data_IF_116818948380
#
_entry.id   IF_116818948380
#
_cell.length_a   1.000
_cell.length_b   1.000
_cell.length_c   1.000
_cell.angle_alpha   90.00
_cell.angle_beta   90.00
_cell.angle_gamma   90.00
#
_symmetry.space_group_name_H-M   'P 1'
#
loop_
_entity.id
_entity.type
_entity.pdbx_description
1 polymer ?
#
# COMPACT_ATOMS: atom_id res chain seq x y z
N UNK A 1 26.63 25.19 -0.45
CA UNK A 1 26.01 23.75 -0.72
C UNK A 1 26.86 22.62 0.25
N UNK A 2 26.84 22.99 1.76
CA UNK A 2 28.16 21.97 2.46
C UNK A 2 28.15 20.29 2.21
N UNK A 3 28.88 19.84 1.22
CA UNK A 3 29.25 18.76 1.37
C UNK A 3 28.76 17.66 2.37
N UNK A 4 28.08 16.62 2.10
CA UNK A 4 27.60 16.16 3.47
C UNK A 4 28.35 14.97 3.84
N UNK A 5 29.26 14.74 4.79
CA UNK A 5 30.35 14.08 4.93
C UNK A 5 29.48 12.54 5.02
N UNK A 6 29.46 11.48 4.22
CA UNK A 6 29.25 9.99 4.44
C UNK A 6 29.91 9.07 5.43
N UNK A 7 29.09 8.86 6.25
CA UNK A 7 29.22 7.81 7.43
C UNK A 7 29.21 5.89 6.72
N UNK A 8 30.66 5.55 7.08
CA UNK A 8 30.68 3.77 6.62
C UNK A 8 30.10 3.45 7.99
N UNK A 9 28.96 2.50 7.54
CA UNK A 9 28.58 1.35 8.48
C UNK A 9 28.98 -0.19 7.80
N UNK A 10 28.36 -1.13 8.71
CA UNK A 10 28.21 -2.22 8.37
C UNK A 10 26.88 -2.26 7.15
N UNK A 11 27.31 -3.82 6.28
CA UNK A 11 26.43 -3.98 5.49
C UNK A 11 24.71 -4.38 5.89
N UNK A 12 24.62 -5.27 7.25
CA UNK A 12 24.03 -5.43 7.93
C UNK A 12 23.02 -4.66 8.50
N UNK A 13 23.97 -3.14 9.04
CA UNK A 13 22.80 -2.26 9.43
C UNK A 13 22.71 -1.27 8.20
N UNK A 14 23.25 -1.12 7.01
CA UNK A 14 22.79 -0.08 6.12
C UNK A 14 21.22 -1.10 5.52
N UNK A 15 21.39 -2.17 5.32
CA UNK A 15 20.26 -2.94 4.86
C UNK A 15 19.41 -2.81 6.40
N UNK A 16 19.37 -3.06 7.34
CA UNK A 16 18.61 -2.49 8.29
C UNK A 16 17.70 -1.15 8.06
N UNK A 17 18.98 0.07 8.18
CA UNK A 17 18.59 1.20 7.78
C UNK A 17 17.56 1.22 6.91
N UNK A 18 17.48 0.84 5.67
CA UNK A 18 17.21 1.03 4.42
C UNK A 18 15.91 0.64 4.48
N UNK A 19 15.77 -0.71 4.83
CA UNK A 19 14.27 -1.67 5.26
C UNK A 19 13.09 -0.84 6.12
N UNK A 20 14.04 -0.49 7.10
CA UNK A 20 13.10 1.11 7.78
C UNK A 20 12.68 2.10 7.02
N UNK A 21 13.51 2.91 6.28
CA UNK A 21 13.21 3.97 5.69
C UNK A 21 12.49 4.15 4.65
N UNK A 22 12.29 2.51 4.18
CA UNK A 22 11.61 1.97 3.01
C UNK A 22 10.29 1.85 3.56
N UNK A 23 9.80 1.48 4.50
CA UNK A 23 8.77 1.41 5.31
C UNK A 23 8.13 2.75 5.65
N UNK A 24 8.94 3.64 6.29
CA UNK A 24 8.48 4.93 6.18
C UNK A 24 7.88 6.28 5.40
N UNK A 25 9.08 5.88 4.04
CA UNK A 25 9.04 5.98 2.87
C UNK A 25 7.40 5.65 2.33
N UNK A 26 7.13 4.41 2.49
CA UNK A 26 5.97 3.82 1.76
C UNK A 26 4.67 4.65 2.39
N UNK A 27 4.42 4.70 3.99
CA UNK A 27 3.81 5.06 4.88
C UNK A 27 3.17 6.48 4.03
N UNK A 28 4.05 7.58 4.36
CA UNK A 28 4.47 8.96 3.66
C UNK A 28 3.87 9.17 2.83
N UNK A 29 4.27 8.08 1.43
CA UNK A 29 3.17 7.74 0.03
C UNK A 29 1.71 7.58 0.36
N UNK A 30 1.74 6.74 1.12
CA UNK A 30 0.21 6.23 1.62
C UNK A 30 -0.70 7.52 2.33
N UNK A 31 -0.09 8.29 2.86
CA UNK A 31 -0.67 9.50 3.58
C UNK A 31 -1.18 10.63 2.77
N UNK A 32 0.41 10.80 2.06
CA UNK A 32 -0.12 11.61 0.61
C UNK A 32 -0.83 11.50 -0.32
N UNK A 33 -1.10 10.56 -0.31
CA UNK A 33 -2.26 9.87 -1.47
C UNK A 33 -3.82 10.14 -0.97
N UNK A 34 -3.74 10.03 0.28
CA UNK A 34 -5.02 9.70 1.24
C UNK A 34 -5.30 11.61 1.39
N UNK A 35 -4.55 12.38 1.48
CA UNK A 35 -5.06 13.55 1.69
C UNK A 35 -4.40 14.35 0.56
N UNK A 36 -4.29 14.34 -0.96
CA UNK A 36 -4.72 14.90 -1.85
C UNK A 36 -5.82 14.14 -2.85
N UNK A 37 -5.97 12.64 -2.58
CA UNK A 37 -7.37 11.99 -3.37
C UNK A 37 -7.50 11.28 -2.68
N UNK A 38 -8.60 11.06 -1.63
CA UNK A 38 -9.37 10.67 -0.44
C UNK A 38 -9.95 9.38 -1.03
N UNK A 39 -9.66 8.18 -0.49
CA UNK A 39 -10.57 7.17 -1.20
C UNK A 39 -12.27 7.14 -1.11
N UNK A 40 -12.47 7.16 -2.49
CA UNK A 40 -13.97 7.66 -2.61
C UNK A 40 -14.45 6.22 -3.08
N UNK A 41 -14.25 4.72 -2.50
CA UNK A 41 -14.59 3.83 -2.62
C UNK A 41 -16.33 3.13 -2.64
N UNK A 42 -16.60 1.70 -3.57
CA UNK A 42 -18.08 1.91 -3.76
C UNK A 42 -18.57 1.13 -2.39
N UNK A 43 -17.55 0.40 -1.41
CA UNK A 43 -18.12 -0.36 -0.61
C UNK A 43 -17.87 0.99 1.07
N UNK A 44 -16.69 2.06 1.02
CA UNK A 44 -16.62 1.96 1.53
C UNK A 44 -15.88 4.45 1.24
N UNK A 45 -16.75 5.21 1.95
CA UNK A 45 -16.52 6.23 1.41
C UNK A 45 -15.82 7.05 2.50
N UNK A 46 -14.83 7.90 2.24
CA UNK A 46 -13.70 8.34 3.16
C UNK A 46 -14.77 10.15 3.57
N UNK A 47 -14.72 9.97 4.72
CA UNK A 47 -15.30 11.76 5.04
C UNK A 47 -14.16 12.23 5.62
N UNK A 48 -13.89 13.21 5.11
CA UNK A 48 -12.92 14.80 5.18
C UNK A 48 -13.55 15.27 6.52
N UNK A 49 -13.04 14.51 7.85
CA UNK A 49 -13.13 15.13 9.35
C UNK A 49 -12.18 16.06 9.44
N UNK A 50 -10.91 17.07 8.37
CA UNK A 50 -9.90 17.34 8.74
C UNK A 50 -9.73 18.65 8.06
N UNK A 51 -9.48 20.13 8.76
CA UNK A 51 -9.16 21.23 8.25
C UNK A 51 -8.53 21.16 6.72
N UNK A 52 -8.78 21.58 5.67
CA UNK A 52 -7.58 22.09 4.85
C UNK A 52 -6.42 22.87 5.29
N UNK A 53 -6.01 23.59 6.18
CA UNK A 53 -5.17 24.29 6.87
C UNK A 53 -4.63 22.97 6.81
N UNK A 54 -4.79 21.98 7.91
CA UNK A 54 -4.12 20.65 8.82
C UNK A 54 -3.68 20.14 7.66
N UNK A 55 -4.41 19.69 6.71
CA UNK A 55 -4.02 18.78 5.42
C UNK A 55 -2.56 19.57 4.56
N UNK A 56 -2.67 21.19 4.25
CA UNK A 56 -1.74 21.68 4.03
C UNK A 56 -0.32 21.28 4.55
N UNK A 57 -0.65 21.34 5.69
CA UNK A 57 0.55 21.41 6.60
C UNK A 57 1.26 20.13 6.92
N UNK A 58 0.32 19.00 6.53
CA UNK A 58 0.62 18.04 6.85
C UNK A 58 1.62 17.05 5.50
N UNK A 59 0.89 17.72 4.24
CA UNK A 59 1.71 17.39 2.85
C UNK A 59 3.00 18.22 2.60
N UNK A 60 3.32 19.24 3.41
CA UNK A 60 4.72 20.13 3.90
C UNK A 60 5.01 19.71 5.00
N UNK A 61 4.85 18.61 6.01
CA UNK A 61 5.71 17.69 6.59
C UNK A 61 6.23 16.20 5.89
N UNK A 62 5.18 16.00 4.92
CA UNK A 62 5.58 14.71 4.34
C UNK A 62 6.62 15.38 3.53
N UNK A 63 6.40 16.34 2.46
CA UNK A 63 7.60 16.30 1.82
C UNK A 63 9.24 17.09 2.44
N UNK A 64 8.70 17.40 3.59
CA UNK A 64 10.08 17.43 4.73
C UNK A 64 10.63 16.27 4.93
N UNK A 65 10.34 15.42 5.51
CA UNK A 65 9.93 14.11 6.00
C UNK A 65 11.08 13.01 4.50
N UNK A 66 10.26 13.11 3.02
CA UNK A 66 10.94 12.84 2.21
C UNK A 66 12.34 13.16 2.22
N UNK A 67 12.19 14.39 2.12
CA UNK A 67 13.73 15.38 2.11
C UNK A 67 14.63 14.68 2.86
N UNK A 68 14.45 14.69 4.42
CA UNK A 68 15.19 14.21 5.35
C UNK A 68 15.51 12.97 4.98
N UNK A 69 14.73 11.79 4.62
CA UNK A 69 14.67 10.29 4.00
C UNK A 69 16.03 9.95 3.01
N UNK A 70 15.57 11.09 2.10
CA UNK A 70 17.04 11.35 0.65
C UNK A 70 18.32 11.34 1.56
N UNK A 71 18.32 12.84 2.50
CA UNK A 71 19.83 12.62 2.50
C UNK A 71 20.21 11.57 3.58
N UNK A 72 19.37 11.03 4.68
CA UNK A 72 19.74 9.91 5.56
C UNK A 72 20.18 8.44 4.29
N UNK A 73 19.66 8.48 3.53
CA UNK A 73 19.99 7.85 2.11
C UNK A 73 21.69 8.11 1.62
N UNK A 74 22.02 8.98 1.25
CA UNK A 74 23.08 9.61 0.59
C UNK A 74 24.26 9.16 2.11
N UNK A 75 23.86 10.14 3.24
CA UNK A 75 24.58 9.77 4.34
C UNK A 75 25.19 8.39 4.51
N UNK A 76 24.16 7.56 4.52
CA UNK A 76 24.49 6.31 4.98
C UNK A 76 24.94 5.10 3.85
N UNK A 77 25.07 5.59 2.54
CA UNK A 77 25.24 5.04 1.07
C UNK A 77 24.34 3.78 0.69
N UNK A 78 23.18 4.11 1.68
CA UNK A 78 22.35 2.96 1.49
C UNK A 78 21.70 3.20 0.03
N UNK A 79 21.62 1.38 -0.62
CA UNK A 79 21.35 1.13 -1.70
C UNK A 79 19.97 1.31 -2.30
N UNK A 80 19.59 2.18 -3.41
CA UNK A 80 18.12 1.88 -3.91
C UNK A 80 17.64 0.59 -4.69
N UNK A 81 16.68 -0.06 -4.36
CA UNK A 81 15.94 -0.86 -5.01
C UNK A 81 15.13 -0.83 -5.82
N UNK A 82 15.12 -1.11 -7.32
CA UNK A 82 14.02 -1.44 -8.51
C UNK A 82 13.12 -2.65 -8.05
N UNK A 83 11.91 -2.17 -7.99
CA UNK A 83 11.28 -3.25 -8.49
C UNK A 83 10.40 -2.80 -9.60
N UNK A 84 10.12 -4.15 -10.55
CA UNK A 84 9.34 -3.90 -11.55
C UNK A 84 7.89 -4.12 -11.06
N UNK A 85 6.93 -3.37 -11.87
CA UNK A 85 5.77 -2.40 -11.87
C UNK A 85 4.88 -3.86 -11.99
N UNK A 86 5.18 -4.55 -13.10
CA UNK A 86 4.28 -6.00 -13.01
C UNK A 86 4.22 -6.89 -12.20
N UNK A 87 5.70 -6.67 -11.17
CA UNK A 87 5.82 -7.85 -9.86
C UNK A 87 4.54 -7.62 -8.77
N UNK A 88 4.69 -5.68 -9.11
CA UNK A 88 3.73 -5.16 -8.09
C UNK A 88 2.59 -5.28 -8.12
N UNK A 89 1.94 -5.07 -9.71
CA UNK A 89 0.28 -5.71 -9.79
C UNK A 89 0.21 -6.87 -9.72
N UNK A 90 1.46 -7.82 -10.26
CA UNK A 90 0.75 -9.52 -10.01
C UNK A 90 0.50 -9.43 -8.65
N UNK A 91 1.31 -9.32 -7.52
CA UNK A 91 1.29 -8.99 -6.13
C UNK A 91 -0.01 -9.15 -5.69
N UNK A 92 -0.71 -7.81 -6.45
CA UNK A 92 -1.58 -7.32 -5.67
C UNK A 92 -3.35 -7.83 -6.48
N UNK A 93 -3.21 -8.97 -7.53
CA UNK A 93 -4.13 -9.63 -8.23
C UNK A 93 -3.91 -10.62 -7.10
N UNK A 94 -3.08 -11.64 -7.05
CA UNK A 94 -2.38 -12.58 -6.09
C UNK A 94 -3.66 -12.48 -4.81
N UNK A 95 -3.05 -11.13 -3.96
CA UNK A 95 -4.27 -11.37 -2.68
C UNK A 95 -5.67 -10.81 -2.71
N UNK A 96 -5.84 -10.37 -4.17
CA UNK A 96 -7.60 -9.94 -4.54
C UNK A 96 -7.49 -10.92 -4.34
N UNK A 97 -7.15 -12.34 -5.75
CA UNK A 97 -7.84 -13.93 -5.98
C UNK A 97 -7.71 -14.53 -4.55
N UNK A 98 -7.26 -14.21 -3.64
CA UNK A 98 -7.17 -14.77 -2.55
C UNK A 98 -8.53 -14.46 -1.00
N UNK A 99 -8.30 -13.32 -1.56
CA UNK A 99 -9.83 -12.71 -0.62
C UNK A 99 -11.04 -13.31 -1.58
N UNK A 100 -10.94 -13.06 -2.64
CA UNK A 100 -12.03 -13.81 -3.36
C UNK A 100 -12.55 -15.50 -3.71
N UNK A 101 -11.58 -16.32 -3.30
CA UNK A 101 -11.51 -16.80 -3.04
C UNK A 101 -12.06 -17.24 -1.65
N UNK A 102 -11.91 -17.10 -0.72
CA UNK A 102 -12.09 -17.16 0.85
C UNK A 102 -13.10 -16.93 0.86
N UNK A 103 -14.19 -16.05 0.07
CA UNK A 103 -14.93 -15.32 0.05
C UNK A 103 -16.31 -15.82 -0.53
N UNK A 104 -16.64 -17.38 -0.70
CA UNK A 104 -17.29 -18.39 -1.48
C UNK A 104 -18.66 -18.68 -0.52
N UNK A 105 -19.39 -18.92 -0.99
CA UNK A 105 -20.84 -19.68 -0.43
C UNK A 105 -20.20 -21.06 0.86
N UNK A 106 -19.02 -21.68 -0.07
CA UNK A 106 -18.94 -22.42 1.02
C UNK A 106 -17.81 -21.86 1.77
N UNK A 107 -17.40 -21.45 1.93
CA UNK A 107 -16.19 -20.62 2.97
C UNK A 107 -16.97 -19.77 3.60
N UNK A 108 -17.92 -18.92 3.31
CA UNK A 108 -18.69 -18.62 4.25
C UNK A 108 -19.39 -18.59 5.12
N UNK A 109 -19.79 -20.15 5.01
CA UNK A 109 -20.32 -21.15 6.37
C UNK A 109 -19.82 -20.94 7.64
N UNK A 110 -18.37 -20.06 7.57
CA UNK A 110 -18.09 -20.11 9.40
C UNK A 110 -19.02 -19.00 10.07
N UNK A 111 -19.29 -17.89 9.09
CA UNK A 111 -20.25 -16.75 9.37
C UNK A 111 -21.87 -17.09 9.83
N UNK A 112 -21.77 -18.38 9.34
CA UNK A 112 -23.24 -18.44 9.41
C UNK A 112 -23.88 -19.40 8.32
N UNK A 113 -25.33 -20.07 8.68
CA UNK A 113 -25.43 -20.53 7.36
C UNK A 113 -26.03 -19.58 6.13
N UNK A 114 -25.06 -20.03 4.40
CA UNK A 114 -25.70 -19.25 3.36
C UNK A 114 -26.61 -19.86 2.90
N UNK A 115 -27.66 -19.19 2.72
CA UNK A 115 -28.83 -19.79 1.86
C UNK A 115 -28.43 -20.67 0.65
N UNK A 116 -28.51 -21.66 0.63
CA UNK A 116 -28.46 -22.71 -0.54
C UNK A 116 -28.48 -22.48 -1.84
N UNK A 117 -30.27 -21.45 -2.11
CA UNK A 117 -30.73 -20.95 -3.31
C UNK A 117 -30.18 -19.96 -3.63
N UNK A 118 -29.22 -19.75 -3.09
CA UNK A 118 -28.23 -18.32 -4.00
C UNK A 118 -26.92 -18.36 -4.07
N UNK A 119 -25.98 -19.42 -3.18
CA UNK A 119 -24.61 -20.19 -3.37
C UNK A 119 -24.36 -20.30 -5.03
N UNK A 120 -25.20 -20.60 -5.94
CA UNK A 120 -24.29 -20.79 -7.10
C UNK A 120 -24.34 -19.43 -7.88
N UNK A 121 -25.06 -18.46 -7.88
CA UNK A 121 -25.48 -17.24 -8.21
C UNK A 121 -24.22 -16.60 -7.66
N UNK A 122 -24.15 -16.30 -6.16
CA UNK A 122 -23.38 -15.73 -5.47
C UNK A 122 -21.67 -16.09 -5.82
N UNK A 123 -21.64 -17.62 -6.52
CA UNK A 123 -20.27 -17.88 -6.40
C UNK A 123 -19.95 -17.65 -7.96
N UNK A 124 -20.85 -17.39 -8.83
CA UNK A 124 -20.32 -17.19 -9.68
C UNK A 124 -19.89 -15.80 -9.73
N UNK A 125 -21.01 -14.64 -9.14
CA UNK A 125 -20.09 -13.26 -9.31
C UNK A 125 -19.13 -12.63 -8.63
N UNK A 126 -18.65 -13.64 -7.63
CA UNK A 126 -16.94 -14.22 -7.36
C UNK A 126 -16.38 -14.67 -8.56
N UNK A 127 -16.92 -15.25 -9.33
CA UNK A 127 -15.86 -16.17 -10.21
C UNK A 127 -15.48 -14.86 -11.64
N UNK A 128 -16.20 -14.39 -11.62
CA UNK A 128 -16.85 -13.36 -13.06
C UNK A 128 -15.43 -11.97 -12.13
N UNK A 129 -15.70 -11.70 -10.96
CA UNK A 129 -14.71 -10.91 -10.77
C UNK A 129 -13.64 -11.09 -10.61
N UNK A 130 -12.79 -12.20 -10.51
CA UNK A 130 -11.56 -12.72 -10.05
C UNK A 130 -11.07 -12.96 -11.69
N UNK A 131 -11.84 -13.06 -12.55
CA UNK A 131 -11.94 -13.04 -14.08
C UNK A 131 -11.43 -11.62 -14.57
N UNK A 132 -12.24 -10.87 -14.25
CA UNK A 132 -12.09 -9.58 -14.40
C UNK A 132 -10.30 -8.85 -14.13
N UNK A 133 -9.82 -9.31 -12.84
CA UNK A 133 -8.94 -8.94 -12.14
C UNK A 133 -7.41 -9.38 -13.12
N UNK A 134 -7.98 -10.89 -13.32
CA UNK A 134 -6.95 -11.88 -13.85
C UNK A 134 -6.33 -10.99 -15.12
N UNK A 135 -7.36 -9.88 -15.80
CA UNK A 135 -7.40 -9.45 -17.33
C UNK A 135 -6.45 -8.21 -17.23
N UNK A 136 -5.73 -7.74 -15.87
CA UNK A 136 -5.61 -6.22 -15.59
C UNK A 136 -4.14 -6.15 -16.19
#
# INVERSE_FOLDING_TARGET
MIAMESIIISENHRRSIGASLRIVEEHLNEMEKELTNPEDGILLKMQIDIQNSSISKSLQNIAKAKKHIKNLAEKYRLSVQSSQLSRVIDSRKTSIWVTLSDSTSEKLKIYGVFPPEYSAEFDNDINELQELVNQI
#
